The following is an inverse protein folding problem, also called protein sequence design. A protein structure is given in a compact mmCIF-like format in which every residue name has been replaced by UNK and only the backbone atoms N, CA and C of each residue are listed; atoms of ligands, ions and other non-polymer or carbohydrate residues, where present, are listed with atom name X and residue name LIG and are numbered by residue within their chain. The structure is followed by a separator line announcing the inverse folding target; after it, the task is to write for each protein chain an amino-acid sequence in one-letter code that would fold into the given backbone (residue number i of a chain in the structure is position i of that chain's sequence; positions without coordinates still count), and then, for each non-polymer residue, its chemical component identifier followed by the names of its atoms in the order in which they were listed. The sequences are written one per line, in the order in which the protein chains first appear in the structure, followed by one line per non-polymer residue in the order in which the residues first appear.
data_IF_554505973931
#
_entry.id   IF_554505973931
#
_cell.length_a   1.000
_cell.length_b   1.000
_cell.length_c   1.000
_cell.angle_alpha   90.00
_cell.angle_beta   90.00
_cell.angle_gamma   90.00
#
_symmetry.space_group_name_H-M   'P 1'
#
loop_
_entity.id
_entity.type
_entity.pdbx_description
1 polymer ?
#
# COMPACT_ATOMS: atom_id res chain seq x y z
N UNK A 1 -0.96 -6.70 -7.34
CA UNK A 1 -1.87 -7.38 -6.57
C UNK A 1 -3.12 -7.51 -7.06
N UNK A 2 -4.05 -6.20 -7.53
CA UNK A 2 -5.52 -5.99 -7.65
C UNK A 2 -6.11 -7.01 -9.08
N UNK A 3 -4.70 -6.34 -9.86
CA UNK A 3 -5.15 -7.58 -11.48
C UNK A 3 -4.74 -9.18 -11.02
N UNK A 4 -4.03 -9.45 -10.00
CA UNK A 4 -3.32 -10.77 -10.22
C UNK A 4 -4.67 -11.90 -9.40
N UNK A 5 -5.48 -10.96 -8.39
CA UNK A 5 -6.14 -11.67 -7.22
C UNK A 5 -7.80 -11.77 -7.69
N UNK A 6 -8.02 -10.35 -9.08
CA UNK A 6 -9.13 -10.60 -10.03
C UNK A 6 -8.54 -11.79 -11.09
N UNK A 7 -7.87 -12.07 -11.72
CA UNK A 7 -7.69 -13.69 -11.95
C UNK A 7 -7.78 -14.55 -11.64
N UNK A 8 -6.83 -14.59 -10.46
CA UNK A 8 -7.16 -16.17 -9.68
C UNK A 8 -8.76 -16.56 -8.87
N UNK A 9 -9.30 -14.85 -8.74
CA UNK A 9 -10.80 -15.23 -8.66
C UNK A 9 -11.73 -15.18 -9.30
N UNK A 10 -11.44 -15.20 -11.08
CA UNK A 10 -12.48 -15.54 -12.02
C UNK A 10 -12.10 -16.86 -13.00
N UNK A 11 -10.48 -16.97 -12.87
CA UNK A 11 -10.33 -18.09 -13.51
C UNK A 11 -10.78 -19.93 -12.50
N UNK A 12 -11.66 -20.49 -13.43
CA UNK A 12 -11.53 -21.61 -12.98
C UNK A 12 -11.26 -22.73 -12.70
N UNK A 13 -11.01 -23.57 -11.78
CA UNK A 13 -9.68 -24.63 -11.07
C UNK A 13 -9.33 -25.14 -12.55
N UNK A 14 -8.10 -25.21 -12.88
CA UNK A 14 -7.69 -26.10 -14.09
C UNK A 14 -7.44 -24.47 -15.25
N UNK A 15 -7.81 -23.54 -14.81
CA UNK A 15 -7.07 -22.36 -16.02
C UNK A 15 -6.06 -21.79 -15.81
N UNK A 16 -5.92 -20.84 -16.52
CA UNK A 16 -3.93 -20.95 -16.41
C UNK A 16 -4.36 -19.15 -16.49
N UNK A 17 -3.00 -18.33 -15.39
CA UNK A 17 -2.67 -17.55 -14.98
C UNK A 17 -1.41 -17.10 -15.48
N UNK A 18 -1.08 -16.08 -16.57
CA UNK A 18 0.31 -15.60 -17.06
C UNK A 18 0.46 -14.26 -16.68
N UNK A 19 1.97 -14.31 -15.82
CA UNK A 19 2.11 -12.81 -15.81
C UNK A 19 3.42 -12.47 -16.61
N UNK A 20 3.51 -11.61 -17.42
CA UNK A 20 4.49 -11.11 -18.39
C UNK A 20 5.33 -9.62 -17.72
N UNK A 21 6.32 -9.41 -17.84
CA UNK A 21 7.26 -8.11 -17.70
C UNK A 21 7.91 -7.72 -18.80
N UNK A 22 7.75 -7.11 -19.80
CA UNK A 22 8.93 -6.67 -20.60
C UNK A 22 9.09 -5.63 -21.24
N UNK A 23 9.99 -4.95 -21.23
CA UNK A 23 10.98 -3.61 -21.34
C UNK A 23 10.90 -2.82 -22.83
N UNK A 24 9.82 -1.69 -23.34
CA UNK A 24 9.39 -1.38 -24.47
C UNK A 24 10.20 0.17 -24.55
N UNK A 25 11.46 0.02 -24.77
CA UNK A 25 12.32 1.44 -24.68
C UNK A 25 12.38 2.08 -22.86
N UNK A 26 11.24 3.24 -22.99
CA UNK A 26 11.32 4.02 -21.85
C UNK A 26 10.44 3.46 -21.57
N UNK A 27 9.70 2.25 -21.30
CA UNK A 27 8.44 1.92 -20.73
C UNK A 27 8.38 0.48 -20.18
N UNK A 28 7.99 0.14 -19.58
CA UNK A 28 7.74 -1.06 -18.77
C UNK A 28 6.32 -1.58 -18.70
N UNK A 29 6.42 -2.70 -19.55
CA UNK A 29 4.58 -3.52 -19.67
C UNK A 29 4.52 -4.68 -19.48
N UNK A 30 3.40 -4.81 -17.98
CA UNK A 30 3.27 -5.62 -17.51
C UNK A 30 1.99 -5.83 -17.24
N UNK A 31 1.91 -7.43 -18.13
CA UNK A 31 0.45 -8.19 -18.88
C UNK A 31 0.00 -9.01 -17.75
N UNK A 32 -1.32 -9.10 -17.50
CA UNK A 32 -1.93 -10.39 -16.54
C UNK A 32 -2.64 -11.09 -17.40
N UNK A 33 -2.80 -12.23 -17.85
CA UNK A 33 -3.28 -12.71 -18.81
C UNK A 33 -3.89 -14.15 -17.58
N UNK A 34 -5.39 -14.30 -17.97
CA UNK A 34 -6.34 -15.19 -17.37
C UNK A 34 -7.15 -16.35 -18.43
N UNK A 35 -7.50 -17.56 -18.05
CA UNK A 35 -8.70 -18.11 -19.40
C UNK A 35 -9.37 -18.57 -18.39
N UNK A 36 -10.02 -17.56 -17.36
CA UNK A 36 -11.68 -16.86 -16.87
C UNK A 36 -12.32 -16.99 -18.07
N UNK A 37 -13.55 -16.60 -17.37
CA UNK A 37 -14.92 -16.46 -18.22
C UNK A 37 -14.83 -15.29 -19.34
N UNK A 38 -13.64 -14.24 -19.39
CA UNK A 38 -13.64 -13.27 -20.25
C UNK A 38 -14.40 -12.15 -19.71
N UNK A 39 -14.91 -11.12 -20.35
CA UNK A 39 -15.39 -10.07 -20.40
C UNK A 39 -16.22 -9.58 -21.79
N UNK A 40 -17.63 -9.75 -21.68
CA UNK A 40 -18.55 -9.42 -22.33
C UNK A 40 -18.31 -8.24 -23.19
N UNK A 41 -18.61 -7.97 -24.38
CA UNK A 41 -18.40 -6.50 -25.25
C UNK A 41 -19.11 -5.04 -24.65
N UNK A 42 -20.21 -5.20 -24.14
CA UNK A 42 -20.75 -4.73 -23.56
C UNK A 42 -20.06 -3.87 -21.88
N UNK A 43 -19.29 -4.37 -21.23
CA UNK A 43 -18.82 -4.48 -20.31
C UNK A 43 -17.07 -3.95 -20.62
N UNK A 44 -16.55 -4.43 -21.59
CA UNK A 44 -15.42 -3.74 -21.71
C UNK A 44 -14.85 -2.45 -21.77
N UNK A 45 -15.81 -1.66 -22.11
CA UNK A 45 -15.21 -0.40 -21.83
C UNK A 45 -15.31 0.52 -20.64
N UNK A 46 -16.59 -0.31 -20.01
CA UNK A 46 -16.84 0.70 -18.77
C UNK A 46 -16.02 -0.41 -17.51
N UNK A 47 -15.11 -1.76 -17.74
CA UNK A 47 -14.57 -2.33 -16.66
C UNK A 47 -13.60 -1.01 -15.44
N UNK A 48 -13.06 -0.06 -15.74
CA UNK A 48 -12.85 0.74 -15.22
C UNK A 48 -13.37 1.95 -14.46
N UNK A 49 -14.79 1.78 -14.77
CA UNK A 49 -15.38 2.57 -14.22
C UNK A 49 -16.18 2.06 -12.45
N UNK A 50 -16.23 3.07 -11.42
CA UNK A 50 -16.87 3.00 -10.30
C UNK A 50 -17.77 2.33 -10.18
N UNK A 51 -18.01 1.14 -9.67
CA UNK A 51 -19.56 0.61 -8.44
C UNK A 51 -19.72 -0.26 -10.11
N UNK A 52 -19.31 -0.29 -11.34
CA UNK A 52 -19.39 -1.03 -12.76
C UNK A 52 -19.17 -2.59 -12.30
N UNK A 53 -19.93 -3.69 -12.44
CA UNK A 53 -19.69 -4.81 -12.84
C UNK A 53 -20.68 -5.63 -13.80
N UNK A 54 -20.41 -6.54 -14.03
CA UNK A 54 -20.54 -7.52 -15.19
C UNK A 54 -21.99 -8.35 -14.75
N UNK A 55 -23.54 -8.24 -15.40
CA UNK A 55 -24.55 -9.47 -14.80
C UNK A 55 -24.01 -10.28 -15.41
N UNK A 56 -23.72 -11.61 -14.16
CA UNK A 56 -23.62 -12.90 -14.76
C UNK A 56 -23.73 -14.10 -13.88
N UNK A 57 -23.51 -15.33 -13.48
CA UNK A 57 -23.73 -16.28 -12.74
C UNK A 57 -22.66 -16.46 -12.17
N UNK A 58 -20.81 -15.81 -12.61
CA UNK A 58 -19.71 -15.63 -12.37
C UNK A 58 -19.83 -14.41 -10.97
N UNK A 59 -20.28 -13.38 -11.63
CA UNK A 59 -20.52 -12.00 -10.49
C UNK A 59 -21.15 -11.78 -9.20
N UNK A 60 -22.17 -12.80 -9.00
CA UNK A 60 -23.33 -13.54 -7.93
C UNK A 60 -22.37 -13.86 -7.26
N UNK A 61 -21.66 -14.83 -7.60
CA UNK A 61 -21.03 -15.67 -6.38
C UNK A 61 -19.68 -15.07 -5.73
N UNK A 62 -19.23 -13.65 -6.04
CA UNK A 62 -18.04 -13.24 -6.21
C UNK A 62 -17.82 -11.55 -5.46
N UNK A 63 -18.98 -11.43 -5.20
CA UNK A 63 -19.43 -9.81 -4.52
C UNK A 63 -18.56 -8.99 -4.49
N UNK A 64 -18.34 -7.58 -4.82
CA UNK A 64 -17.17 -7.05 -4.95
C UNK A 64 -17.96 -5.38 -4.92
N UNK A 65 -17.38 -4.04 -4.68
CA UNK A 65 -18.24 -3.32 -4.92
C UNK A 65 -17.71 -2.29 -6.26
N UNK A 66 -16.95 -2.92 -7.19
CA UNK A 66 -16.64 -2.82 -8.50
C UNK A 66 -15.71 -1.14 -8.25
N UNK A 67 -14.71 -1.41 -7.20
CA UNK A 67 -13.60 -0.24 -7.08
C UNK A 67 -12.24 -0.38 -7.93
N UNK A 68 -12.12 -2.07 -7.65
CA UNK A 68 -10.55 -2.31 -7.61
C UNK A 68 -9.87 -2.19 -9.19
N UNK A 69 -10.31 -2.51 -10.10
CA UNK A 69 -9.93 -2.02 -11.44
C UNK A 69 -9.74 0.04 -11.94
N UNK A 70 -10.75 0.53 -11.26
CA UNK A 70 -10.68 2.06 -11.00
C UNK A 70 -9.41 2.50 -10.40
N UNK A 71 -9.25 1.71 -9.68
CA UNK A 71 -8.11 2.23 -8.33
C UNK A 71 -6.96 1.93 -9.02
N UNK A 72 -6.66 0.95 -9.74
CA UNK A 72 -5.78 0.46 -10.71
C UNK A 72 -5.27 1.43 -11.58
N UNK A 73 -6.28 2.09 -12.56
CA UNK A 73 -6.42 2.92 -13.11
C UNK A 73 -5.70 4.45 -13.26
N UNK A 74 -6.44 4.73 -11.71
CA UNK A 74 -5.73 6.11 -10.87
C UNK A 74 -4.95 5.78 -10.54
N UNK A 75 -4.10 4.79 -10.31
CA UNK A 75 -2.43 4.34 -9.72
C UNK A 75 -1.48 4.33 -10.82
N UNK A 76 -1.98 3.94 -11.74
CA UNK A 76 -1.28 4.13 -13.52
C UNK A 76 -1.06 5.24 -13.84
N UNK A 77 -2.23 5.80 -13.63
CA UNK A 77 -2.28 7.26 -14.61
C UNK A 77 -1.41 8.23 -13.31
N UNK A 78 -1.45 8.16 -11.83
CA UNK A 78 -0.38 8.86 -11.13
C UNK A 78 0.96 8.51 -11.24
N UNK A 79 1.51 7.61 -11.72
CA UNK A 79 2.54 7.57 -12.31
C UNK A 79 2.92 7.75 -13.58
N UNK A 80 2.38 8.24 -14.25
CA UNK A 80 2.01 8.57 -15.84
C UNK A 80 2.26 7.65 -16.65
N UNK A 81 1.46 6.50 -16.42
CA UNK A 81 1.44 5.41 -17.25
C UNK A 81 -0.48 4.76 -18.22
N UNK A 82 -0.20 3.96 -18.63
CA UNK A 82 -1.62 3.36 -19.07
C UNK A 82 -1.68 2.34 -18.89
N UNK A 83 -3.46 1.63 -18.39
CA UNK A 83 -3.85 0.71 -18.12
C UNK A 83 -4.95 0.60 -19.52
N UNK A 84 -5.04 -1.35 -19.76
CA UNK A 84 -5.78 -1.52 -20.57
C UNK A 84 -6.41 -2.83 -20.52
N UNK A 85 -7.46 -3.22 -20.80
CA UNK A 85 -8.00 -4.60 -21.21
C UNK A 85 -8.19 -4.97 -22.32
N UNK A 86 -7.71 -6.51 -22.75
CA UNK A 86 -8.20 -7.18 -24.16
C UNK A 86 -9.00 -8.21 -23.28
N UNK A 87 -10.03 -8.61 -24.26
CA UNK A 87 -10.80 -10.05 -23.99
C UNK A 87 -11.41 -10.40 -25.37
N UNK A 88 -11.30 -11.58 -25.53
CA UNK A 88 -11.95 -11.69 -27.13
C UNK A 88 -13.50 -12.15 -27.09
N UNK A 89 -14.28 -11.77 -25.70
CA UNK A 89 -15.40 -12.33 -25.29
C UNK A 89 -15.66 -12.92 -24.41
N UNK A 90 -16.96 -13.52 -24.31
CA UNK A 90 -17.49 -14.74 -22.70
C UNK A 90 -16.59 -16.07 -23.25
N UNK A 91 -15.82 -16.55 -22.56
CA UNK A 91 -15.18 -17.77 -22.84
C UNK A 91 -13.92 -17.66 -23.18
N UNK A 92 -13.46 -16.55 -23.41
CA UNK A 92 -12.14 -16.50 -24.33
C UNK A 92 -10.72 -15.78 -23.15
N UNK A 93 -11.35 -16.05 -21.96
CA UNK A 93 -10.28 -15.09 -20.96
C UNK A 93 -9.98 -13.59 -21.08
N UNK A 94 -9.26 -12.98 -19.96
CA UNK A 94 -8.87 -11.24 -19.79
C UNK A 94 -7.04 -11.47 -20.24
N UNK A 95 -6.67 -10.31 -21.00
CA UNK A 95 -5.46 -9.88 -20.57
C UNK A 95 -5.54 -8.43 -20.03
N UNK A 96 -5.10 -7.88 -19.08
CA UNK A 96 -5.14 -6.36 -18.59
C UNK A 96 -3.07 -6.32 -18.24
N UNK A 97 -3.13 -5.05 -19.31
CA UNK A 97 -1.94 -4.40 -19.60
C UNK A 97 -1.56 -3.10 -18.81
N UNK A 98 -0.53 -2.98 -18.38
CA UNK A 98 0.38 -1.91 -17.38
C UNK A 98 1.14 -1.24 -18.39
N UNK A 99 1.41 0.10 -18.69
CA UNK A 99 2.29 0.28 -19.23
C UNK A 99 2.66 1.60 -18.01
N UNK A 100 4.39 1.61 -18.02
CA UNK A 100 4.44 2.45 -17.07
C UNK A 100 5.94 3.12 -17.79
N UNK A 101 6.26 4.37 -17.52
CA UNK A 101 7.43 4.86 -18.28
C UNK A 101 8.45 5.00 -17.27
N UNK A 102 9.29 4.13 -17.34
CA UNK A 102 10.87 4.34 -17.25
C UNK A 102 12.17 5.50 -17.10
N UNK A 103 12.26 6.03 -15.98
CA UNK A 103 13.21 6.88 -16.16
C UNK A 103 14.64 6.47 -16.38
N UNK A 104 14.91 7.75 -17.40
CA UNK A 104 16.14 7.08 -18.24
C UNK A 104 17.39 6.66 -17.50
N UNK A 105 17.86 5.54 -18.00
CA UNK A 105 18.94 4.83 -17.24
C UNK A 105 20.27 5.36 -17.95
N UNK A 106 20.28 7.07 -17.91
CA UNK A 106 21.41 7.89 -18.57
C UNK A 106 22.23 7.65 -16.87
N UNK A 107 21.63 7.38 -15.81
CA UNK A 107 22.73 7.21 -14.77
C UNK A 107 23.00 5.61 -14.41
N UNK A 108 23.59 4.94 -15.14
CA UNK A 108 24.44 3.94 -14.57
C UNK A 108 25.74 4.49 -13.67
N UNK A 109 25.68 5.53 -12.88
CA UNK A 109 26.46 5.78 -11.80
C UNK A 109 25.63 7.05 -10.79
N UNK A 110 24.05 6.79 -11.05
CA UNK A 110 23.23 7.66 -10.17
C UNK A 110 23.04 6.74 -8.74
N UNK A 111 22.92 7.25 -7.63
CA UNK A 111 22.91 6.58 -6.25
C UNK A 111 22.34 5.09 -6.75
N UNK A 112 22.74 3.79 -6.27
CA UNK A 112 22.32 2.26 -6.22
C UNK A 112 21.00 2.62 -5.56
N UNK A 113 20.40 2.57 -6.39
CA UNK A 113 19.36 1.88 -5.53
C UNK A 113 19.26 0.79 -5.08
N UNK A 114 19.67 0.47 -3.83
CA UNK A 114 19.65 0.07 -2.59
C UNK A 114 18.21 -1.07 -2.75
N UNK A 115 18.52 -2.09 -3.72
CA UNK A 115 17.92 -3.40 -3.33
C UNK A 115 17.48 -3.08 -1.96
N UNK A 116 16.51 -3.69 -1.17
CA UNK A 116 16.03 -3.40 0.11
C UNK A 116 17.48 -4.17 1.00
N UNK A 117 18.10 -3.24 1.43
CA UNK A 117 19.80 -4.29 1.61
C UNK A 117 18.75 -5.02 2.46
N UNK A 118 19.14 -6.81 2.41
CA UNK A 118 18.84 -7.97 2.81
C UNK A 118 18.90 -7.37 4.55
N UNK A 119 17.86 -7.34 5.20
CA UNK A 119 17.57 -6.89 6.59
C UNK A 119 18.85 -7.40 7.16
N UNK A 120 19.43 -6.43 8.02
CA UNK A 120 20.95 -6.21 8.48
C UNK A 120 21.00 -7.08 9.52
N UNK A 121 21.78 -8.39 9.07
CA UNK A 121 22.19 -9.58 9.54
C UNK A 121 22.37 -8.99 11.46
N UNK A 122 21.63 -9.00 12.47
CA UNK A 122 21.91 -8.85 13.40
C UNK A 122 20.15 -8.19 13.90
N UNK A 123 20.09 -8.24 15.38
CA UNK A 123 18.80 -7.11 16.27
C UNK A 123 18.86 -5.80 15.50
N UNK A 124 17.36 -5.72 15.13
CA UNK A 124 17.46 -4.25 14.74
C UNK A 124 17.37 -3.42 15.63
N UNK A 125 18.25 -2.34 15.22
CA UNK A 125 18.08 -1.17 16.11
C UNK A 125 17.39 0.05 15.99
N UNK A 126 16.71 0.75 16.80
CA UNK A 126 16.04 1.83 16.80
C UNK A 126 16.89 3.18 17.40
N UNK A 127 18.01 2.79 17.42
CA UNK A 127 18.80 4.33 18.65
C UNK A 127 18.34 5.24 18.25
N UNK A 128 18.17 6.07 18.88
CA UNK A 128 17.97 7.52 18.42
C UNK A 128 16.64 7.97 17.47
N UNK A 129 15.66 7.22 16.86
CA UNK A 129 14.95 7.84 16.53
C UNK A 129 13.29 7.52 17.09
N UNK A 130 12.46 8.83 17.49
CA UNK A 130 11.18 9.05 18.16
C UNK A 130 10.14 8.19 17.17
N UNK A 131 9.47 7.68 17.77
CA UNK A 131 8.41 6.91 17.25
C UNK A 131 7.30 7.60 17.69
N UNK A 132 5.98 7.84 16.95
CA UNK A 132 5.14 8.40 17.10
C UNK A 132 3.63 7.17 17.12
N UNK A 133 3.25 6.43 17.82
CA UNK A 133 2.41 5.60 18.56
C UNK A 133 0.91 5.75 18.53
N UNK A 134 0.19 5.59 17.73
CA UNK A 134 -1.14 6.05 17.98
C UNK A 134 -2.11 4.19 17.90
N UNK A 135 -3.01 4.13 18.89
CA UNK A 135 -3.80 2.77 18.87
C UNK A 135 -4.85 2.93 19.99
N UNK A 136 -5.70 2.80 20.40
CA UNK A 136 -7.07 3.10 21.31
C UNK A 136 -6.97 2.05 21.95
N UNK A 137 -6.03 0.94 21.70
CA UNK A 137 -6.04 -0.14 22.72
C UNK A 137 -4.62 0.52 23.78
N UNK A 138 -4.49 0.60 25.05
CA UNK A 138 -3.71 1.16 25.75
C UNK A 138 -2.90 -0.46 26.19
N UNK A 139 -3.12 -1.87 25.77
CA UNK A 139 -2.42 -2.90 26.07
C UNK A 139 -1.75 -2.81 24.63
N UNK A 140 -1.86 -2.76 23.87
CA UNK A 140 -1.55 -2.63 22.14
C UNK A 140 -0.42 -1.42 22.55
N UNK A 141 -0.54 -0.04 22.94
CA UNK A 141 0.49 0.72 23.26
C UNK A 141 1.81 0.39 24.18
N UNK A 142 1.34 0.01 25.23
CA UNK A 142 1.92 -0.51 26.22
C UNK A 142 3.09 -1.55 25.53
N UNK A 143 2.11 -2.84 24.86
CA UNK A 143 3.31 -3.58 24.30
C UNK A 143 4.15 -3.28 23.21
N UNK A 144 3.71 -1.99 21.63
CA UNK A 144 4.22 -1.52 20.95
C UNK A 144 5.42 -0.53 21.67
N UNK A 145 5.11 0.20 22.47
CA UNK A 145 5.88 1.43 22.85
C UNK A 145 7.37 0.26 23.70
N UNK A 146 7.21 -0.81 24.93
CA UNK A 146 8.06 -1.56 25.17
C UNK A 146 8.68 -2.46 24.02
N UNK A 147 8.43 -2.98 23.02
CA UNK A 147 9.04 -3.40 22.46
C UNK A 147 10.04 -2.28 21.28
N UNK A 148 9.73 -1.13 20.72
CA UNK A 148 10.28 -0.28 20.10
C UNK A 148 11.53 0.65 21.26
N UNK A 149 11.22 0.73 22.41
CA UNK A 149 12.10 1.09 23.54
C UNK A 149 12.98 0.24 24.29
N UNK A 150 12.66 -1.28 23.96
CA UNK A 150 13.78 -2.26 23.81
C UNK A 150 15.31 -2.79 22.60
N UNK A 151 14.52 -1.76 21.52
CA UNK A 151 15.77 -1.59 20.19
C UNK A 151 16.44 -0.63 20.26
N UNK A 152 15.75 0.53 21.57
CA UNK A 152 16.72 2.29 21.81
C UNK A 152 15.61 3.14 21.01
N UNK A 153 14.71 2.74 20.70
CA UNK A 153 13.43 3.72 19.93
C UNK A 153 13.42 5.25 21.44
N UNK A 154 13.09 6.37 20.97
CA UNK A 154 12.23 7.24 21.90
C UNK A 154 10.88 6.82 21.01
N UNK A 155 9.84 6.64 22.35
CA UNK A 155 8.81 6.21 21.73
C UNK A 155 7.43 7.47 22.35
N UNK A 156 6.56 7.83 22.13
CA UNK A 156 5.33 8.85 21.96
C UNK A 156 4.37 7.80 21.88
N UNK A 157 3.34 7.39 22.81
CA UNK A 157 2.49 6.78 22.41
C UNK A 157 1.00 7.67 23.12
N UNK A 158 -0.14 7.81 21.78
CA UNK A 158 -1.07 8.34 22.36
C UNK A 158 -2.36 7.64 21.73
N UNK A 159 -3.47 7.79 22.39
CA UNK A 159 -4.83 6.64 22.34
C UNK A 159 -5.64 7.01 21.02
N UNK A 160 -5.45 8.09 20.54
CA UNK A 160 -6.33 8.75 19.70
C UNK A 160 -5.76 9.51 18.53
N UNK A 161 -6.21 9.86 17.13
CA UNK A 161 -5.85 10.37 16.21
C UNK A 161 -5.49 11.60 16.57
N UNK A 162 -6.43 12.85 17.77
CA UNK A 162 -6.84 13.99 18.12
C UNK A 162 -5.80 14.26 18.87
N UNK A 163 -5.17 13.25 19.65
CA UNK A 163 -3.51 13.73 20.28
C UNK A 163 -2.57 13.42 19.61
N UNK A 164 -2.93 12.63 18.40
CA UNK A 164 -1.50 12.82 17.76
C UNK A 164 -1.55 14.22 17.14
N UNK A 165 -2.45 14.58 16.37
CA UNK A 165 -2.10 16.13 15.18
C UNK A 165 -1.63 16.80 16.45
N UNK A 166 -2.03 17.10 18.31
CA UNK A 166 -1.61 17.79 18.81
C UNK A 166 0.15 17.12 18.90
N UNK A 167 -0.04 16.14 19.29
CA UNK A 167 1.47 15.66 19.46
C UNK A 167 2.79 16.33 18.15
N UNK A 168 2.62 16.41 16.87
CA UNK A 168 3.02 16.68 15.73
C UNK A 168 3.26 18.73 15.68
N UNK A 169 2.45 18.92 16.20
CA UNK A 169 2.70 20.29 16.34
C UNK A 169 3.71 20.66 17.44
N UNK A 170 3.67 19.98 18.29
CA UNK A 170 5.54 20.14 19.44
C UNK A 170 6.41 19.24 19.20
N UNK A 171 6.03 18.41 18.97
CA UNK A 171 7.17 17.05 18.51
C UNK A 171 7.49 17.08 16.99
N UNK A 172 8.37 16.33 16.58
CA UNK A 172 9.10 16.38 15.63
C UNK A 172 9.47 14.48 15.61
N UNK A 173 8.87 13.73 15.71
CA UNK A 173 8.78 12.34 15.42
C UNK A 173 9.24 12.06 13.82
N UNK A 174 10.06 10.89 13.98
CA UNK A 174 10.88 10.15 12.90
C UNK A 174 9.80 9.48 12.16
N UNK A 175 8.70 9.16 12.84
CA UNK A 175 7.78 7.84 11.73
C UNK A 175 6.46 7.85 13.04
N UNK A 176 5.21 7.93 11.64
CA UNK A 176 4.23 7.92 12.72
C UNK A 176 3.97 6.16 12.21
N UNK A 177 3.04 5.58 13.21
CA UNK A 177 2.61 3.81 13.53
C UNK A 177 1.29 4.24 13.94
N UNK A 178 0.44 4.24 13.33
CA UNK A 178 -1.20 4.08 14.21
C UNK A 178 -2.12 2.61 13.19
N UNK A 179 -3.00 2.41 14.65
CA UNK A 179 -4.08 1.55 13.77
C UNK A 179 -4.78 2.40 12.95
N UNK A 180 -5.80 1.49 12.16
CA UNK A 180 -6.58 2.49 11.20
C UNK A 180 -8.21 2.35 11.84
N UNK A 181 -7.90 1.45 12.45
CA UNK A 181 -9.31 0.73 13.19
C UNK A 181 -9.71 1.20 14.47
N UNK A 182 -9.54 2.77 14.55
CA UNK A 182 -9.79 3.28 15.85
C UNK A 182 -11.36 3.77 16.45
N UNK A 183 -11.66 4.05 16.93
CA UNK A 183 -13.43 4.14 17.27
C UNK A 183 -13.16 6.05 17.36
N UNK A 184 -14.22 6.91 16.95
CA UNK A 184 -14.73 8.27 16.49
C UNK A 184 -13.53 8.52 15.73
N UNK A 185 -12.28 8.54 14.88
CA UNK A 185 -11.78 8.66 14.25
C UNK A 185 -10.45 8.14 13.78
N UNK A 186 -10.65 7.86 12.22
CA UNK A 186 -9.97 6.33 11.65
C UNK A 186 -8.84 6.65 11.09
N UNK A 187 -7.87 5.90 11.44
CA UNK A 187 -6.45 6.21 10.78
C UNK A 187 -6.52 6.59 9.42
N UNK A 188 -7.52 6.07 8.91
CA UNK A 188 -7.35 6.92 7.42
C UNK A 188 -7.37 8.95 7.57
N UNK A 189 -8.32 9.06 8.30
CA UNK A 189 -9.06 10.53 8.36
C UNK A 189 -7.23 11.27 9.18
N UNK A 190 -7.21 10.22 10.50
CA UNK A 190 -5.67 10.74 10.59
C UNK A 190 -4.63 11.18 9.50
N UNK A 191 -4.41 10.50 8.77
CA UNK A 191 -3.41 10.23 8.05
C UNK A 191 -3.35 11.54 6.35
N UNK A 192 -4.64 11.60 6.49
CA UNK A 192 -5.37 12.85 5.48
C UNK A 192 -4.85 14.09 6.31
N UNK A 193 -5.35 14.32 7.34
CA UNK A 193 -4.73 15.63 7.66
C UNK A 193 -3.21 15.99 8.01
N UNK A 194 -2.61 14.60 8.22
CA UNK A 194 -0.83 14.77 8.85
C UNK A 194 -0.52 15.47 7.39
N UNK A 195 -0.97 15.24 6.05
CA UNK A 195 -0.89 15.34 5.06
C UNK A 195 -1.25 16.69 4.54
N UNK A 196 -2.49 17.42 5.34
CA UNK A 196 -2.23 19.09 4.85
C UNK A 196 -1.66 19.72 5.71
N UNK A 197 -0.71 18.88 6.51
CA UNK A 197 0.05 20.16 6.87
C UNK A 197 1.62 20.33 6.48
N UNK A 198 2.12 21.30 6.62
CA UNK A 198 3.43 21.61 6.28
C UNK A 198 4.31 20.67 6.19
N UNK A 199 5.66 20.41 4.75
CA UNK A 199 6.68 19.79 5.47
C UNK A 199 7.34 19.41 6.59
N UNK A 200 7.61 21.11 7.32
CA UNK A 200 8.23 21.61 8.26
C UNK A 200 7.45 21.22 9.53
N UNK A 201 6.28 20.55 9.70
CA UNK A 201 5.32 20.36 10.86
C UNK A 201 4.52 19.08 10.71
N UNK A 202 5.43 17.98 9.67
CA UNK A 202 5.32 16.61 9.55
C UNK A 202 4.55 16.30 8.60
N UNK A 203 4.29 17.08 7.31
CA UNK A 203 3.54 17.10 6.53
C UNK A 203 3.86 15.48 5.93
N UNK A 204 5.73 15.62 5.43
CA UNK A 204 6.03 14.48 4.84
C UNK A 204 6.74 13.18 5.73
N UNK A 205 6.18 13.03 7.49
CA UNK A 205 6.90 12.32 8.31
C UNK A 205 6.19 11.26 7.36
N UNK A 206 6.96 9.79 7.59
CA UNK A 206 6.91 8.44 6.74
C UNK A 206 5.84 8.59 8.09
N UNK A 207 4.82 7.11 7.24
CA UNK A 207 4.01 7.03 8.22
C UNK A 207 3.60 5.37 7.63
N UNK A 208 3.03 4.22 9.17
CA UNK A 208 2.91 3.26 9.09
C UNK A 208 1.50 3.25 9.23
N UNK A 209 0.33 2.31 8.60
CA UNK A 209 -0.53 1.47 9.33
C UNK A 209 -0.43 0.21 9.65
N UNK A 210 -0.91 -0.43 10.99
CA UNK A 210 -1.13 -1.28 11.74
C UNK A 210 -2.55 -1.67 11.32
N UNK A 211 -2.85 -2.95 10.94
CA UNK A 211 -4.23 -2.89 10.95
C UNK A 211 -4.86 -4.58 11.06
N UNK A 212 -5.95 -5.09 11.64
CA UNK A 212 -6.44 -6.59 11.84
C UNK A 212 -6.84 -7.33 10.56
N UNK A 213 -6.98 -6.12 9.54
CA UNK A 213 -7.98 -6.36 8.86
C UNK A 213 -7.13 -6.53 7.49
N UNK A 214 -6.77 -7.72 7.17
CA UNK A 214 -5.82 -8.24 5.96
C UNK A 214 -6.75 -8.18 4.80
N UNK A 215 -7.54 -7.19 4.28
CA UNK A 215 -8.21 -7.35 2.98
C UNK A 215 -7.09 -6.60 2.46
N UNK A 216 -7.44 -6.95 0.76
CA UNK A 216 -6.56 -6.19 0.06
C UNK A 216 -6.96 -4.74 -0.15
N UNK A 217 -8.53 -4.59 0.02
CA UNK A 217 -9.19 -3.19 0.03
C UNK A 217 -8.23 -2.40 1.04
N UNK A 218 -8.32 -2.78 2.15
CA UNK A 218 -7.64 -1.98 3.38
C UNK A 218 -6.20 -1.49 3.58
N UNK A 219 -5.89 -2.24 2.65
CA UNK A 219 -4.28 -1.84 2.02
C UNK A 219 -3.84 -0.54 1.24
N UNK A 220 -5.11 -1.01 0.01
CA UNK A 220 -5.03 -0.05 -0.80
C UNK A 220 -5.34 1.30 -0.29
N UNK A 221 -6.53 1.10 0.29
CA UNK A 221 -7.27 2.39 1.03
C UNK A 221 -6.23 3.27 1.56
N UNK A 222 -5.41 2.78 2.57
CA UNK A 222 -4.72 3.12 3.43
C UNK A 222 -3.24 3.74 2.62
N UNK A 223 -2.82 3.10 1.12
CA UNK A 223 -1.64 4.18 0.56
C UNK A 223 -2.75 5.55 -0.04
N UNK A 224 -3.82 5.27 -0.43
CA UNK A 224 -4.53 6.38 -1.05
C UNK A 224 -5.07 7.37 0.35
N UNK A 225 -4.56 6.79 1.10
CA UNK A 225 -5.04 7.89 2.33
C UNK A 225 -4.04 8.81 2.78
N UNK A 226 -2.88 8.61 2.30
CA UNK A 226 -1.33 9.15 2.62
C UNK A 226 -0.79 8.45 3.79
N UNK A 227 -0.38 7.08 3.70
CA UNK A 227 0.62 6.53 4.51
C UNK A 227 1.26 6.04 3.50
N UNK A 228 2.70 5.26 4.15
CA UNK A 228 3.39 5.23 3.52
C UNK A 228 3.65 3.23 2.77
N UNK A 229 3.25 2.73 4.42
CA UNK A 229 3.09 1.73 4.30
C UNK A 229 2.08 0.96 5.10
N UNK A 230 1.60 -0.47 4.86
CA UNK A 230 0.81 -1.39 5.37
C UNK A 230 1.26 -2.37 6.04
N UNK A 231 1.10 -2.69 7.16
CA UNK A 231 1.18 -3.69 7.78
C UNK A 231 0.07 -4.62 8.70
N UNK A 232 -0.12 -5.65 8.18
CA UNK A 232 -0.92 -6.85 8.95
C UNK A 232 -0.46 -7.01 9.75
N UNK A 233 -1.74 -7.15 11.39
CA UNK A 233 -1.49 -7.71 12.22
C UNK A 233 -1.95 -9.71 12.08
N UNK A 234 -1.56 -10.38 12.20
CA UNK A 234 0.13 -10.14 13.80
C UNK A 234 1.01 -10.35 12.04
N UNK A 235 2.12 -9.42 12.61
CA UNK A 235 3.01 -9.24 12.48
C UNK A 235 4.63 -9.01 13.05
N UNK A 236 5.20 -10.00 12.93
CA UNK A 236 6.40 -10.48 13.58
C UNK A 236 7.01 -9.07 14.48
N UNK A 237 6.96 -9.10 15.86
CA UNK A 237 7.71 -7.70 16.28
C UNK A 237 9.17 -7.27 15.59
N UNK A 238 9.68 -8.55 15.52
CA UNK A 238 11.25 -7.79 14.81
C UNK A 238 11.18 -7.35 13.96
N UNK A 239 10.29 -7.84 12.57
CA UNK A 239 10.04 -7.07 11.52
C UNK A 239 9.47 -5.56 11.56
N UNK A 240 8.41 -5.71 12.55
CA UNK A 240 8.14 -3.94 12.64
C UNK A 240 9.00 -3.23 12.93
N UNK A 241 9.48 -3.50 13.91
CA UNK A 241 10.62 -2.82 14.31
C UNK A 241 11.69 -2.54 13.21
N UNK A 242 12.32 -3.33 12.55
CA UNK A 242 13.43 -3.25 11.58
C UNK A 242 12.67 -2.44 10.39
N UNK A 243 11.73 -2.56 9.41
CA UNK A 243 10.96 -1.92 8.93
C UNK A 243 10.32 -0.65 9.50
N UNK A 244 9.97 -0.01 10.43
CA UNK A 244 9.72 1.15 10.85
C UNK A 244 11.08 1.69 10.96
N UNK A 245 11.93 1.45 11.25
CA UNK A 245 13.77 1.89 11.33
C UNK A 245 13.88 1.85 10.06
N UNK A 246 14.03 1.42 9.43
CA UNK A 246 14.30 1.86 7.64
C UNK A 246 13.60 2.53 6.97
N UNK A 247 12.22 2.52 7.28
CA UNK A 247 11.69 3.87 6.84
C UNK A 247 11.57 5.32 7.60
N UNK A 248 12.28 5.75 8.74
CA UNK A 248 12.22 6.61 9.28
C UNK A 248 13.92 6.87 9.31
N UNK A 249 14.80 6.22 8.60
CA UNK A 249 15.98 6.70 8.64
C UNK A 249 16.11 6.83 7.03
N UNK A 250 15.16 6.71 6.27
CA UNK A 250 14.87 7.40 5.16
C UNK A 250 14.28 8.68 4.84
N UNK A 251 13.38 8.88 5.59
CA UNK A 251 12.67 10.06 5.82
C UNK A 251 14.11 10.93 6.24
N UNK A 252 14.62 10.42 7.25
CA UNK A 252 16.04 11.72 7.76
C UNK A 252 16.53 12.00 6.89
N UNK A 253 17.02 11.09 5.83
CA UNK A 253 17.96 11.43 4.44
C UNK A 253 17.53 12.24 3.61
N UNK A 254 16.15 12.56 3.71
CA UNK A 254 15.61 13.23 2.20
C UNK A 254 15.11 14.22 2.74
N UNK A 255 15.26 14.54 4.10
CA UNK A 255 14.59 16.08 4.81
C UNK A 255 15.86 16.88 5.09
#
# INVERSE_FOLDING_TARGET
SNLLSNAIKFTPRGGRIEIRLERAGSEATIAVSDTGPGIGADLLPHVFERFRQGEGPATRRHGGLGLGLTIVRHLVELHGGTVEVESPGELGGATFIVRLPLLPSEAAGGPEIQRLAPLPVGPPRADGLHVLLVDDDANTLDSLRALFEHYGARVTAVPSAAEALRALESLRPDVLVSDIAMPDEDGYQLIARVRELDRERGGAIPAVALTAFAADDDRVRALVAGYDVHLSKPVNPEEVVAFVTQLARRGRAAA
#
